data_IF_759859711083
#
_entry.id   IF_759859711083
#
_cell.length_a   1.000
_cell.length_b   1.000
_cell.length_c   1.000
_cell.angle_alpha   90.00
_cell.angle_beta   90.00
_cell.angle_gamma   90.00
#
_symmetry.space_group_name_H-M   'P 1'
#
loop_
_entity.id
_entity.type
_entity.pdbx_description
1 polymer ?
#
# COMPACT_ATOMS: atom_id res chain seq x y z
N UNK A 1 -18.47 36.43 19.62
CA UNK A 1 -18.20 34.99 19.38
C UNK A 1 -16.82 34.77 19.90
N UNK A 2 -16.47 34.34 20.90
CA UNK A 2 -14.93 33.94 21.20
C UNK A 2 -13.99 33.64 20.09
N UNK A 3 -12.82 33.90 20.14
CA UNK A 3 -11.94 33.97 19.30
C UNK A 3 -11.41 32.19 19.06
N UNK A 4 -10.99 31.26 18.10
CA UNK A 4 -10.60 30.39 17.72
C UNK A 4 -9.53 29.88 17.83
N UNK A 5 -8.91 29.17 18.20
CA UNK A 5 -7.15 28.62 18.50
C UNK A 5 -6.43 28.43 16.96
N UNK A 6 -7.18 28.35 16.20
CA UNK A 6 -7.04 28.35 14.52
C UNK A 6 -6.90 29.66 13.96
N UNK A 7 -7.63 30.59 14.69
CA UNK A 7 -7.38 32.43 14.38
C UNK A 7 -6.34 32.79 14.96
N UNK A 8 -5.88 32.12 15.96
CA UNK A 8 -4.58 32.78 16.90
C UNK A 8 -3.41 32.19 16.35
N UNK A 9 -3.49 31.16 16.63
CA UNK A 9 -2.13 30.16 16.28
C UNK A 9 -2.22 28.77 15.87
N UNK A 10 -1.52 28.09 15.13
CA UNK A 10 -1.46 27.17 14.66
C UNK A 10 0.25 26.54 14.22
N UNK A 11 0.44 25.19 13.98
CA UNK A 11 1.75 24.64 14.22
C UNK A 11 1.88 24.28 12.74
N UNK A 12 1.75 25.04 11.59
CA UNK A 12 1.61 24.70 9.94
C UNK A 12 2.76 24.02 9.12
N UNK A 13 3.78 24.28 10.74
CA UNK A 13 4.94 23.75 9.85
C UNK A 13 4.81 22.14 10.38
N UNK A 14 4.74 21.67 11.57
CA UNK A 14 5.04 20.31 11.86
C UNK A 14 3.38 19.81 11.59
N UNK A 15 2.27 20.57 11.32
CA UNK A 15 1.39 19.46 10.70
C UNK A 15 1.62 19.53 9.55
N UNK A 16 2.78 20.36 8.45
CA UNK A 16 2.71 20.05 7.33
C UNK A 16 4.10 19.09 6.58
N UNK A 17 4.70 18.82 7.42
CA UNK A 17 5.82 18.23 8.10
C UNK A 17 4.76 16.61 7.71
N UNK A 18 4.22 15.82 8.34
CA UNK A 18 3.16 15.08 9.11
C UNK A 18 2.42 14.65 7.82
N UNK A 19 1.88 15.63 7.32
CA UNK A 19 1.32 15.73 6.25
C UNK A 19 1.74 14.95 4.84
N UNK A 20 3.00 15.50 4.62
CA UNK A 20 3.92 15.10 3.82
C UNK A 20 4.13 13.51 4.03
N UNK A 21 4.77 12.80 5.37
CA UNK A 21 5.39 11.93 5.34
C UNK A 21 3.82 10.94 5.92
N UNK A 22 2.58 11.37 5.81
CA UNK A 22 1.86 10.26 5.67
C UNK A 22 1.48 9.79 4.12
N UNK A 23 1.85 10.58 3.19
CA UNK A 23 1.16 9.77 1.91
C UNK A 23 2.27 8.44 1.57
N UNK A 24 3.41 8.13 2.65
CA UNK A 24 4.00 7.35 2.19
C UNK A 24 3.55 5.70 3.18
N UNK A 25 2.78 6.38 4.06
CA UNK A 25 2.41 5.32 4.78
C UNK A 25 1.13 4.07 3.81
N UNK A 26 1.82 2.76 4.27
CA UNK A 26 1.35 1.69 3.53
C UNK A 26 0.66 0.65 4.37
N UNK A 27 0.33 0.98 5.54
CA UNK A 27 -0.28 0.16 6.29
C UNK A 27 -1.46 0.51 7.45
N UNK A 28 -2.75 0.69 7.77
CA UNK A 28 -3.23 0.89 9.11
C UNK A 28 -4.22 2.20 8.17
N UNK A 29 -3.43 3.11 7.13
CA UNK A 29 -4.16 4.31 6.94
C UNK A 29 -5.32 4.05 5.51
N UNK A 30 -6.38 4.63 5.81
CA UNK A 30 -7.49 4.85 5.60
C UNK A 30 -7.33 4.38 3.66
N UNK A 31 -5.95 5.02 3.25
CA UNK A 31 -5.99 5.11 1.72
C UNK A 31 -5.51 3.38 1.63
N UNK A 32 -4.95 2.72 2.06
CA UNK A 32 -4.86 1.60 1.93
C UNK A 32 -6.05 0.57 1.61
N UNK A 33 -7.22 1.18 2.23
CA UNK A 33 -8.70 0.45 1.91
C UNK A 33 -8.91 0.90 0.83
N UNK A 34 -9.31 1.87 0.43
CA UNK A 34 -9.41 2.46 -0.96
C UNK A 34 -9.06 3.72 -0.99
N UNK A 35 -8.89 3.90 -2.86
CA UNK A 35 -7.97 5.33 -2.78
C UNK A 35 -9.34 6.16 -3.45
N UNK A 36 -9.27 7.76 -3.22
CA UNK A 36 -9.98 8.13 -3.43
C UNK A 36 -9.52 9.74 -4.20
N UNK A 37 -9.55 10.67 -5.27
CA UNK A 37 -9.18 11.55 -5.64
C UNK A 37 -8.94 12.73 -4.75
N UNK A 38 -8.00 13.67 -4.67
CA UNK A 38 -7.55 14.57 -3.57
C UNK A 38 -7.90 14.64 -1.97
N UNK A 39 -7.66 12.99 -1.78
CA UNK A 39 -7.76 13.19 -0.26
C UNK A 39 -7.00 14.01 0.98
N UNK A 40 -7.64 14.78 1.55
CA UNK A 40 -6.83 15.30 2.34
C UNK A 40 -6.43 14.36 3.21
N UNK A 41 -4.61 15.54 3.85
CA UNK A 41 -3.92 14.08 4.99
C UNK A 41 -4.81 14.65 6.37
N UNK A 42 -5.06 13.15 6.40
CA UNK A 42 -5.80 12.81 8.40
C UNK A 42 -4.86 14.02 9.14
N UNK A 43 -3.10 13.87 9.02
CA UNK A 43 -2.61 15.01 10.33
C UNK A 43 -3.27 16.47 10.25
N UNK A 44 -3.63 17.31 8.68
CA UNK A 44 -3.97 18.32 8.73
C UNK A 44 -5.30 18.16 9.19
N UNK A 45 -6.14 17.31 8.63
CA UNK A 45 -8.10 16.75 9.09
C UNK A 45 -8.10 17.16 10.40
N UNK A 46 -7.26 16.67 11.35
CA UNK A 46 -7.44 16.44 13.00
C UNK A 46 -7.12 17.56 13.65
N UNK A 47 -6.08 17.77 13.28
CA UNK A 47 -5.20 19.07 14.05
C UNK A 47 -6.22 20.79 13.82
N UNK A 48 -6.67 20.76 12.60
CA UNK A 48 -7.39 21.83 12.17
C UNK A 48 -8.95 21.96 12.53
N UNK A 49 -9.16 20.50 12.50
CA UNK A 49 -10.73 20.38 13.52
C UNK A 49 -10.51 20.52 14.74
N UNK A 50 -9.57 20.27 15.35
CA UNK A 50 -9.44 20.64 16.94
C UNK A 50 -9.05 21.85 17.16
N UNK A 51 -8.42 22.54 16.32
CA UNK A 51 -8.50 24.10 16.40
C UNK A 51 -9.34 24.74 15.99
N UNK A 52 -10.00 24.64 15.21
CA UNK A 52 -11.48 25.14 14.77
C UNK A 52 -12.57 25.27 15.88
N UNK A 53 -12.10 24.17 16.43
CA UNK A 53 -13.45 23.82 17.69
C UNK A 53 -13.07 24.29 18.97
N UNK A 54 -11.72 24.69 19.47
CA UNK A 54 -11.51 25.24 20.89
C UNK A 54 -11.04 26.36 20.81
N UNK A 55 -11.65 27.02 21.97
CA UNK A 55 -11.83 28.38 22.23
C UNK A 55 -9.85 28.73 22.22
N UNK A 56 -9.55 29.80 21.79
CA UNK A 56 -8.58 30.25 22.21
C UNK A 56 -8.45 31.18 23.27
N UNK A 57 -6.91 30.78 23.82
CA UNK A 57 -7.05 31.02 25.65
C UNK A 57 -5.48 31.28 25.83
N UNK A 58 -5.03 32.60 25.76
CA UNK A 58 -3.76 32.99 25.82
C UNK A 58 -2.89 32.75 26.30
N UNK A 59 -3.97 32.15 27.88
CA UNK A 59 -2.58 31.32 28.86
C UNK A 59 -1.89 29.95 28.23
N UNK A 60 -2.92 29.60 27.48
CA UNK A 60 -2.60 28.08 27.15
C UNK A 60 -2.26 27.84 25.67
N UNK A 61 -2.11 28.92 25.10
CA UNK A 61 -1.78 28.95 23.90
C UNK A 61 -1.21 27.95 23.40
N UNK A 62 0.45 28.30 23.78
CA UNK A 62 1.51 27.61 23.26
C UNK A 62 1.10 26.06 23.77
N UNK A 63 0.90 25.76 25.16
CA UNK A 63 0.33 24.34 25.38
C UNK A 63 -0.25 23.68 24.33
N UNK A 64 -1.17 24.58 23.83
CA UNK A 64 -2.26 23.94 22.70
C UNK A 64 -1.75 23.60 21.80
N UNK A 65 -0.91 24.52 21.01
CA UNK A 65 -0.16 24.41 19.79
C UNK A 65 1.25 23.61 20.10
N UNK A 66 1.73 22.87 20.73
CA UNK A 66 2.72 21.91 21.40
C UNK A 66 1.53 20.47 21.31
N UNK A 67 -0.14 20.38 21.81
CA UNK A 67 -0.87 19.45 21.64
C UNK A 67 -0.97 18.71 20.07
N UNK A 68 -1.55 20.12 19.54
CA UNK A 68 -1.68 20.13 18.07
C UNK A 68 -0.43 19.55 17.42
N UNK A 69 0.50 19.64 17.46
CA UNK A 69 2.16 19.88 16.87
C UNK A 69 2.49 18.10 17.09
N UNK A 70 1.86 17.52 18.45
CA UNK A 70 2.21 16.29 18.38
C UNK A 70 1.04 15.23 17.82
N UNK A 71 -0.08 15.97 18.05
CA UNK A 71 -1.45 15.34 17.41
C UNK A 71 -1.55 15.38 16.16
N UNK A 72 -0.81 15.78 14.95
CA UNK A 72 -0.83 15.71 13.91
C UNK A 72 0.36 14.41 13.43
N UNK A 73 0.97 13.77 14.24
CA UNK A 73 1.51 12.73 13.78
C UNK A 73 0.64 11.53 13.47
N UNK A 74 0.60 10.58 12.53
CA UNK A 74 -0.20 9.49 12.34
C UNK A 74 -0.33 8.17 13.34
N UNK A 75 0.76 8.30 13.76
CA UNK A 75 0.89 6.87 15.31
C UNK A 75 0.35 7.17 16.11
N UNK A 76 -0.50 8.32 16.43
CA UNK A 76 -1.34 8.72 17.33
C UNK A 76 -2.98 8.09 17.29
N UNK A 77 -3.35 7.51 16.16
CA UNK A 77 -4.54 6.61 15.97
C UNK A 77 -3.89 5.26 16.33
N UNK A 78 -2.70 4.87 16.32
CA UNK A 78 -2.43 3.41 17.34
C UNK A 78 -3.24 2.93 18.43
N UNK A 79 -3.94 2.23 18.42
CA UNK A 79 -4.80 1.58 19.66
C UNK A 79 -4.06 1.30 20.74
N UNK A 80 -2.95 0.59 20.37
CA UNK A 80 -1.42 -0.61 21.07
C UNK A 80 -0.80 0.76 21.89
N UNK A 81 -0.86 2.06 21.17
CA UNK A 81 0.23 2.67 21.68
C UNK A 81 -0.30 4.15 23.34
N UNK A 82 -0.41 2.93 24.58
CA UNK A 82 -0.64 3.78 25.57
C UNK A 82 -0.35 5.36 25.88
N UNK A 83 0.63 5.87 25.17
CA UNK A 83 0.76 7.32 24.90
C UNK A 83 0.30 8.00 24.07
N UNK A 84 -0.31 7.21 22.92
CA UNK A 84 -0.93 7.65 21.75
C UNK A 84 -2.79 7.63 22.18
N UNK A 85 -3.00 6.99 22.59
CA UNK A 85 -4.27 6.78 23.59
C UNK A 85 -4.78 7.74 24.58
N UNK A 86 -3.09 8.54 25.42
CA UNK A 86 -3.67 9.26 26.26
C UNK A 86 -3.96 10.62 26.19
N UNK A 87 -2.73 11.29 24.73
CA UNK A 87 -3.04 12.07 24.18
C UNK A 87 -4.54 12.23 23.20
N UNK A 88 -4.81 11.68 22.95
CA UNK A 88 -6.02 11.38 21.82
C UNK A 88 -7.43 11.92 22.87
N UNK A 89 -6.74 11.03 24.13
CA UNK A 89 -8.08 11.23 25.31
C UNK A 89 -7.74 12.65 26.03
N UNK A 90 -6.68 13.54 25.98
CA UNK A 90 -6.44 15.31 26.75
C UNK A 90 -7.09 15.68 25.65
N UNK A 91 -7.43 15.77 24.10
CA UNK A 91 -7.90 16.16 23.00
C UNK A 91 -9.40 15.95 23.23
N UNK A 92 -10.21 14.84 23.71
CA UNK A 92 -11.38 14.90 23.58
C UNK A 92 -11.76 15.19 25.18
N UNK A 93 -11.07 15.43 26.23
CA UNK A 93 -11.09 15.94 27.14
C UNK A 93 -11.16 17.46 27.12
N UNK A 94 -9.81 18.14 26.42
CA UNK A 94 -10.66 19.52 26.31
C UNK A 94 -11.52 19.98 25.20
N UNK A 95 -12.02 19.14 24.57
CA UNK A 95 -13.46 19.54 23.59
C UNK A 95 -14.36 19.22 24.33
N UNK A 96 -14.65 18.16 25.40
CA UNK A 96 -16.09 18.33 26.34
C UNK A 96 -15.52 19.14 27.51
N UNK A 97 -14.73 19.59 27.57
CA UNK A 97 -14.61 21.06 28.72
C UNK A 97 -15.21 22.08 27.79
N UNK A 98 -14.84 22.54 26.77
CA UNK A 98 -15.18 23.68 25.98
C UNK A 98 -16.64 23.48 25.28
N UNK A 99 -16.95 22.04 25.61
CA UNK A 99 -18.61 21.81 24.77
C UNK A 99 -18.72 21.10 26.09
N UNK A 100 -19.87 21.29 27.32
CA UNK A 100 -19.97 20.71 28.45
C UNK A 100 -21.50 19.85 28.52
N UNK A 101 -22.27 20.28 27.20
CA UNK A 101 -23.50 19.88 26.90
C UNK A 101 -23.55 18.95 25.64
N UNK A 102 -22.79 19.21 24.89
CA UNK A 102 -23.18 18.22 24.20
C UNK A 102 -21.96 18.03 23.03
N UNK A 103 -21.63 17.24 22.67
CA UNK A 103 -20.22 17.11 21.63
C UNK A 103 -20.30 17.98 20.69
N UNK A 104 -19.31 18.78 20.19
CA UNK A 104 -19.32 20.37 18.99
C UNK A 104 -20.06 18.83 17.87
N UNK A 105 -20.92 19.69 17.00
CA UNK A 105 -21.45 19.17 15.91
C UNK A 105 -19.83 19.65 14.41
N UNK A 106 -20.13 18.68 13.88
CA UNK A 106 -18.99 19.15 12.62
C UNK A 106 -19.42 18.77 11.51
N UNK A 107 -19.86 19.33 10.73
CA UNK A 107 -20.72 19.29 9.40
C UNK A 107 -19.32 19.90 7.89
N UNK A 108 -19.07 18.46 7.06
CA UNK A 108 -18.58 18.69 6.38
C UNK A 108 -19.19 18.17 5.25
N UNK A 109 -19.59 19.01 4.20
CA UNK A 109 -20.63 19.23 3.26
C UNK A 109 -20.05 18.93 1.60
N UNK A 110 -18.62 18.14 1.55
CA UNK A 110 -17.92 18.05 0.91
C UNK A 110 -16.61 16.69 1.28
N UNK A 111 -17.28 15.91 1.58
CA UNK A 111 -16.57 14.78 2.50
C UNK A 111 -15.35 14.03 2.01
N UNK A 112 -16.14 13.49 0.35
CA UNK A 112 -15.34 12.82 -0.35
C UNK A 112 -14.76 12.09 0.08
N UNK A 113 -13.47 11.68 -0.07
CA UNK A 113 -12.92 10.47 0.91
C UNK A 113 -12.63 10.08 2.23
N UNK A 114 -13.20 10.88 2.80
CA UNK A 114 -13.60 10.92 4.63
C UNK A 114 -12.88 11.25 5.31
N UNK A 115 -11.86 12.18 5.42
CA UNK A 115 -10.58 12.25 6.14
C UNK A 115 -10.87 13.16 7.31
N UNK A 116 -11.64 14.50 6.87
CA UNK A 116 -12.37 15.25 8.00
C UNK A 116 -12.97 14.94 8.53
N UNK A 117 -14.58 14.12 8.55
CA UNK A 117 -15.17 13.60 9.26
C UNK A 117 -14.03 12.43 9.91
N UNK A 118 -13.93 11.32 9.36
CA UNK A 118 -13.13 10.68 10.49
C UNK A 118 -12.10 11.34 11.52
N UNK A 119 -11.75 11.94 11.18
CA UNK A 119 -11.05 12.42 11.89
C UNK A 119 -11.74 13.54 13.29
N UNK A 120 -12.56 13.98 12.98
CA UNK A 120 -13.48 14.83 13.77
C UNK A 120 -14.58 13.61 14.52
N UNK A 121 -14.40 12.27 14.01
CA UNK A 121 -14.94 10.97 14.65
C UNK A 121 -14.00 10.88 15.96
N UNK A 122 -12.96 10.28 15.81
CA UNK A 122 -12.18 10.07 16.32
C UNK A 122 -11.62 11.33 17.66
N UNK A 123 -12.14 12.29 17.62
CA UNK A 123 -11.68 13.30 18.44
C UNK A 123 -13.63 13.72 19.16
N UNK A 124 -14.30 12.70 19.08
CA UNK A 124 -15.41 12.55 19.68
C UNK A 124 -16.43 13.61 19.48
N UNK A 125 -16.76 13.94 18.10
CA UNK A 125 -17.71 15.05 17.65
C UNK A 125 -18.81 14.62 17.05
N UNK A 126 -19.84 15.27 17.22
CA UNK A 126 -20.87 14.25 16.02
C UNK A 126 -20.83 14.95 14.99
N UNK A 127 -20.90 14.05 14.24
CA UNK A 127 -20.12 14.20 12.59
C UNK A 127 -21.31 14.63 11.67
N UNK A 128 -21.41 15.14 10.65
CA UNK A 128 -22.13 14.63 9.57
C UNK A 128 -21.36 15.30 8.22
N UNK A 129 -21.50 14.02 7.11
CA UNK A 129 -20.52 13.83 6.39
C UNK A 129 -21.55 14.21 5.07
N UNK A 130 -21.51 14.94 4.54
CA UNK A 130 -22.21 14.75 2.91
C UNK A 130 -21.16 14.72 2.01
N UNK A 131 -22.09 14.43 0.57
CA UNK A 131 -21.47 14.73 -0.64
C UNK A 131 -22.45 14.65 -1.88
N UNK A 132 -21.95 14.49 -2.60
CA UNK A 132 -22.97 14.98 -4.25
C UNK A 132 -22.05 13.49 -4.67
N UNK A 133 -21.08 12.94 -4.78
CA UNK A 133 -20.92 11.55 -5.42
C UNK A 133 -21.11 10.65 -4.82
N UNK A 134 -22.05 9.36 -5.35
CA UNK A 134 -22.40 8.58 -4.19
C UNK A 134 -21.32 7.35 -4.33
N UNK A 135 -20.48 7.58 -5.09
CA UNK A 135 -18.92 6.55 -3.88
C UNK A 135 -18.18 7.62 -2.80
N UNK A 136 -18.10 8.65 -3.07
CA UNK A 136 -17.99 9.37 -1.69
C UNK A 136 -19.02 9.12 -0.58
N UNK A 137 -20.24 9.03 -0.96
CA UNK A 137 -21.17 8.50 0.45
C UNK A 137 -21.00 7.16 1.18
N UNK A 138 -20.70 6.48 -0.09
CA UNK A 138 -20.75 5.05 0.09
C UNK A 138 -19.18 4.47 1.13
N UNK A 139 -18.56 5.24 0.37
CA UNK A 139 -17.14 5.35 0.86
C UNK A 139 -17.03 5.64 2.50
N UNK A 140 -17.61 6.69 2.76
CA UNK A 140 -18.26 7.30 4.29
C UNK A 140 -18.93 6.49 5.02
N UNK A 141 -19.97 5.71 4.63
CA UNK A 141 -20.74 4.81 5.19
C UNK A 141 -19.68 3.72 5.47
N UNK A 142 -19.03 2.96 4.68
CA UNK A 142 -18.28 1.89 4.79
C UNK A 142 -17.02 2.10 5.81
N UNK A 143 -16.15 3.55 5.86
CA UNK A 143 -14.66 3.73 6.55
C UNK A 143 -15.56 4.47 8.27
N UNK A 144 -16.82 5.17 8.24
CA UNK A 144 -17.03 5.72 9.33
C UNK A 144 -18.44 5.03 10.29
N UNK A 145 -19.28 4.92 9.07
CA UNK A 145 -20.55 4.69 10.06
C UNK A 145 -20.49 2.77 10.63
N UNK A 146 -20.25 2.14 9.46
CA UNK A 146 -20.15 0.46 9.77
C UNK A 146 -18.96 -0.02 10.49
N UNK A 147 -17.86 0.73 11.10
CA UNK A 147 -17.20 0.50 12.10
C UNK A 147 -17.51 1.31 13.13
N UNK A 148 -18.37 2.00 13.10
CA UNK A 148 -19.05 2.72 14.56
C UNK A 148 -20.32 1.52 15.30
N UNK A 149 -21.43 1.69 14.23
CA UNK A 149 -22.46 0.21 14.13
C UNK A 149 -21.75 -1.42 14.81
N UNK A 150 -21.07 -1.57 13.93
CA UNK A 150 -20.66 -2.84 13.98
C UNK A 150 -19.60 -3.89 14.29
N UNK A 151 -18.60 -2.46 14.94
CA UNK A 151 -17.61 -2.98 15.98
C UNK A 151 -16.64 -4.19 14.93
N UNK A 152 -16.16 -5.06 16.09
CA UNK A 152 -14.82 -5.75 15.67
C UNK A 152 -15.81 -7.17 14.81
N UNK A 153 -16.91 -7.36 15.02
CA UNK A 153 -17.70 -8.48 14.04
C UNK A 153 -17.61 -7.86 12.82
N UNK A 154 -17.53 -6.75 12.13
CA UNK A 154 -17.23 -6.51 10.55
C UNK A 154 -15.89 -6.41 10.30
N UNK A 155 -15.21 -6.61 11.28
CA UNK A 155 -13.83 -7.03 10.92
C UNK A 155 -13.60 -8.70 10.44
N UNK A 156 -14.57 -9.54 11.15
CA UNK A 156 -14.29 -10.74 11.14
C UNK A 156 -15.21 -11.32 9.85
N UNK A 157 -16.10 -10.59 9.67
CA UNK A 157 -17.32 -11.07 8.45
C UNK A 157 -16.50 -10.23 7.25
N UNK A 158 -15.65 -8.54 7.21
CA UNK A 158 -14.85 -8.71 6.12
C UNK A 158 -14.27 -10.01 5.76
N UNK A 159 -13.00 -10.46 6.87
CA UNK A 159 -12.08 -11.65 6.87
C UNK A 159 -13.25 -12.81 5.57
N UNK A 160 -13.87 -13.47 6.56
CA UNK A 160 -14.64 -14.63 6.16
C UNK A 160 -15.12 -13.87 4.15
N UNK A 161 -16.34 -12.89 4.33
CA UNK A 161 -16.22 -12.53 2.77
C UNK A 161 -14.83 -12.54 1.63
N UNK A 162 -13.70 -11.96 2.61
CA UNK A 162 -12.54 -11.72 1.51
C UNK A 162 -12.19 -13.50 1.66
N UNK A 163 -11.94 -14.39 2.41
CA UNK A 163 -11.43 -15.74 2.03
C UNK A 163 -12.74 -16.13 1.11
N UNK A 164 -13.89 -15.97 0.87
CA UNK A 164 -14.97 -16.67 0.02
C UNK A 164 -14.35 -16.17 -1.16
N UNK A 165 -14.31 -14.59 -1.44
CA UNK A 165 -14.05 -14.17 -2.86
C UNK A 165 -12.52 -14.74 -3.36
N UNK A 166 -11.56 -15.11 -2.43
CA UNK A 166 -10.06 -15.64 -2.72
C UNK A 166 -10.20 -17.11 -3.25
N UNK A 167 -11.50 -17.90 -2.27
CA UNK A 167 -11.36 -19.12 -2.37
C UNK A 167 -12.45 -19.42 -4.20
N UNK A 168 -13.37 -18.61 -4.44
CA UNK A 168 -13.42 -18.47 -5.66
C UNK A 168 -12.55 -18.19 -6.98
N UNK A 169 -11.84 -16.56 -6.49
CA UNK A 169 -10.87 -16.91 -7.69
C UNK A 169 -9.94 -17.53 -7.50
N UNK A 170 -9.68 -18.02 -7.01
CA UNK A 170 -8.63 -19.32 -7.00
C UNK A 170 -8.84 -21.18 -7.63
N UNK A 171 -10.47 -20.86 -7.74
CA UNK A 171 -11.20 -21.88 -8.51
C UNK A 171 -11.15 -21.79 -9.71
N UNK A 172 -11.65 -20.49 -10.15
CA UNK A 172 -12.17 -19.67 -11.83
C UNK A 172 -10.20 -19.52 -12.04
N UNK A 173 -9.71 -18.83 -11.41
CA UNK A 173 -8.28 -18.80 -12.07
C UNK A 173 -7.24 -20.01 -12.41
N UNK A 174 -7.61 -21.06 -11.63
CA UNK A 174 -6.12 -22.25 -11.68
C UNK A 174 -5.76 -22.88 -12.90
N UNK A 175 -7.05 -23.24 -13.42
CA UNK A 175 -6.79 -23.32 -15.46
C UNK A 175 -5.93 -22.23 -15.59
N UNK A 176 -5.59 -20.96 -15.68
CA UNK A 176 -4.81 -20.22 -16.30
C UNK A 176 -3.38 -20.15 -15.23
N UNK A 177 -3.03 -20.77 -14.01
CA UNK A 177 -2.02 -20.78 -13.40
C UNK A 177 -2.14 -21.54 -12.93
N UNK A 178 -1.72 -22.99 -13.86
CA UNK A 178 -1.57 -24.12 -13.33
C UNK A 178 -0.23 -24.82 -11.99
N UNK A 179 -0.25 -25.48 -11.37
CA UNK A 179 0.91 -25.83 -10.07
C UNK A 179 1.86 -26.51 -11.13
N UNK A 180 3.20 -25.72 -10.63
CA UNK A 180 4.38 -26.44 -11.64
C UNK A 180 4.63 -27.75 -10.78
N UNK A 181 5.51 -28.89 -11.51
CA UNK A 181 5.67 -29.90 -10.75
C UNK A 181 6.52 -30.05 -9.68
N UNK A 182 7.27 -28.83 -9.02
CA UNK A 182 7.04 -28.87 -7.58
C UNK A 182 6.54 -28.32 -6.80
N UNK A 183 5.14 -28.35 -6.76
CA UNK A 183 4.10 -27.67 -5.99
C UNK A 183 3.75 -25.88 -5.96
N UNK A 184 5.05 -25.57 -6.69
CA UNK A 184 4.36 -24.06 -6.89
C UNK A 184 4.06 -23.42 -7.65
N UNK A 185 3.16 -22.40 -7.20
CA UNK A 185 1.99 -21.78 -8.10
C UNK A 185 2.28 -20.08 -8.98
N UNK A 186 2.31 -20.57 -10.31
CA UNK A 186 3.03 -18.67 -11.02
C UNK A 186 2.60 -18.05 -10.29
N UNK A 187 2.93 -16.63 -10.14
CA UNK A 187 2.44 -15.33 -9.82
C UNK A 187 2.19 -14.65 -10.94
N UNK A 188 2.32 -15.16 -11.36
CA UNK A 188 2.65 -14.05 -13.38
C UNK A 188 2.88 -14.72 -14.37
N UNK A 189 3.10 -14.57 -15.66
CA UNK A 189 3.78 -15.00 -17.00
C UNK A 189 4.15 -13.64 -17.46
N UNK A 190 5.28 -13.58 -17.75
CA UNK A 190 6.50 -12.70 -18.49
C UNK A 190 6.21 -12.87 -20.31
N UNK A 191 5.40 -12.05 -21.04
CA UNK A 191 5.51 -12.21 -22.37
C UNK A 191 5.69 -11.11 -22.87
N UNK A 192 6.45 -11.31 -24.22
CA UNK A 192 7.38 -9.96 -24.79
C UNK A 192 6.74 -10.71 -26.67
N UNK A 193 6.35 -9.35 -27.49
CA UNK A 193 6.21 -8.96 -28.87
C UNK A 193 7.34 -9.81 -29.61
N UNK A 194 7.70 -10.75 -30.36
CA UNK A 194 8.83 -10.73 -31.05
C UNK A 194 9.31 -10.23 -32.46
N UNK A 195 10.07 -10.17 -32.80
CA UNK A 195 10.59 -9.35 -34.19
C UNK A 195 11.42 -10.51 -34.97
N UNK A 196 11.87 -10.57 -36.28
CA UNK A 196 12.73 -11.43 -36.60
C UNK A 196 13.61 -10.46 -36.60
N UNK A 197 15.65 -10.96 -36.45
CA UNK A 197 16.36 -10.44 -36.77
C UNK A 197 16.58 -9.91 -38.11
N UNK A 198 16.76 -8.47 -38.11
CA UNK A 198 16.45 -7.75 -39.20
C UNK A 198 17.85 -8.34 -40.24
N UNK A 199 19.14 -9.10 -39.58
CA UNK A 199 19.90 -9.43 -40.65
C UNK A 199 19.28 -10.73 -41.44
N UNK A 200 19.64 -10.66 -42.44
CA UNK A 200 18.85 -12.22 -43.39
C UNK A 200 20.03 -13.43 -43.33
N UNK A 201 21.04 -13.72 -42.12
CA UNK A 201 21.71 -14.71 -42.49
C UNK A 201 21.18 -15.27 -40.80
N UNK A 202 20.78 -14.53 -40.30
CA UNK A 202 20.19 -14.83 -38.67
C UNK A 202 19.19 -15.42 -38.51
N UNK A 203 18.18 -14.30 -39.12
CA UNK A 203 16.42 -14.62 -38.83
C UNK A 203 16.33 -15.08 -37.39
N UNK A 204 16.58 -14.83 -36.38
CA UNK A 204 16.43 -14.91 -35.11
C UNK A 204 15.56 -14.30 -34.40
N UNK A 205 14.49 -14.98 -33.51
CA UNK A 205 13.36 -14.27 -33.11
C UNK A 205 13.98 -12.98 -31.98
N UNK A 206 13.41 -12.28 -31.62
CA UNK A 206 13.76 -11.12 -30.56
C UNK A 206 13.05 -10.89 -30.06
N UNK A 207 12.99 -10.82 -28.70
CA UNK A 207 11.80 -10.77 -27.97
C UNK A 207 12.21 -8.75 -27.60
N UNK A 208 10.73 -8.08 -27.65
CA UNK A 208 11.02 -6.86 -27.72
C UNK A 208 10.59 -6.49 -26.12
N UNK A 209 11.36 -6.33 -25.46
CA UNK A 209 11.46 -6.33 -23.83
C UNK A 209 12.14 -4.52 -23.71
N UNK A 210 11.29 -3.82 -23.06
CA UNK A 210 12.01 -2.40 -22.64
C UNK A 210 12.81 -2.64 -21.22
N UNK A 211 12.85 -3.57 -20.39
CA UNK A 211 13.75 -3.85 -19.36
C UNK A 211 13.93 -5.64 -19.30
N UNK A 212 14.92 -5.84 -18.78
CA UNK A 212 15.09 -6.91 -18.23
C UNK A 212 15.05 -7.16 -17.07
N UNK A 213 14.74 -6.12 -15.78
CA UNK A 213 15.14 -6.14 -14.64
C UNK A 213 13.56 -7.12 -14.00
N UNK A 214 13.65 -8.24 -13.41
CA UNK A 214 12.66 -8.59 -12.46
C UNK A 214 12.51 -7.87 -11.03
N UNK A 215 13.57 -7.40 -10.18
CA UNK A 215 13.57 -6.95 -9.35
C UNK A 215 14.93 -5.82 -9.32
N UNK A 216 14.76 -4.51 -8.76
CA UNK A 216 16.15 -3.49 -9.09
C UNK A 216 15.76 -2.95 -7.95
N UNK A 217 16.07 -3.37 -6.64
CA UNK A 217 15.69 -2.47 -5.43
C UNK A 217 17.41 -2.65 -4.76
N UNK A 218 17.85 -1.93 -3.67
CA UNK A 218 18.95 -1.92 -2.82
C UNK A 218 19.40 -3.54 -2.43
N UNK A 219 18.41 -3.92 -1.71
CA UNK A 219 18.33 -5.31 -0.96
C UNK A 219 17.97 -6.26 -2.11
N UNK A 220 17.58 -5.87 -3.33
CA UNK A 220 17.03 -7.32 -3.72
C UNK A 220 17.29 -6.55 -5.24
N UNK A 221 17.81 -7.34 -6.07
CA UNK A 221 18.62 -7.22 -7.64
C UNK A 221 18.73 -8.71 -8.49
N UNK A 222 16.90 -8.81 -9.36
CA UNK A 222 17.22 -9.93 -10.09
C UNK A 222 17.25 -9.58 -11.16
N UNK A 223 17.42 -9.83 -12.59
CA UNK A 223 17.31 -9.76 -14.09
C UNK A 223 17.06 -11.18 -14.97
N UNK A 224 16.29 -11.00 -15.53
CA UNK A 224 16.76 -12.01 -16.83
C UNK A 224 17.99 -11.49 -18.24
N UNK A 225 18.42 -12.38 -18.00
CA UNK A 225 19.64 -12.40 -18.60
C UNK A 225 19.68 -13.01 -20.42
N UNK A 226 19.59 -12.11 -21.20
CA UNK A 226 18.91 -13.33 -22.54
C UNK A 226 20.24 -14.23 -23.30
N UNK A 227 19.95 -14.83 -23.40
CA UNK A 227 21.49 -16.12 -23.88
C UNK A 227 20.61 -16.18 -25.45
N UNK A 228 21.64 -16.40 -26.33
CA UNK A 228 21.41 -16.74 -27.64
C UNK A 228 21.39 -18.21 -27.73
N UNK A 229 20.43 -18.83 -28.81
CA UNK A 229 20.07 -20.16 -28.74
C UNK A 229 19.95 -19.88 -30.54
N UNK A 230 21.59 -20.25 -31.03
CA UNK A 230 21.74 -20.31 -32.50
C UNK A 230 20.78 -21.66 -33.49
N UNK A 231 20.83 -22.35 -32.78
CA UNK A 231 19.89 -23.49 -33.31
C UNK A 231 18.56 -23.59 -33.31
N UNK A 232 17.91 -22.90 -32.45
CA UNK A 232 16.39 -22.43 -32.41
C UNK A 232 16.17 -21.39 -32.62
N UNK A 233 17.11 -20.62 -33.28
CA UNK A 233 17.10 -19.13 -33.98
C UNK A 233 16.11 -18.27 -32.84
N UNK A 234 16.27 -18.05 -31.74
CA UNK A 234 15.71 -17.45 -30.72
C UNK A 234 16.14 -17.32 -29.72
N UNK A 235 16.07 -16.38 -29.13
CA UNK A 235 16.57 -15.69 -27.57
C UNK A 235 15.90 -16.25 -26.24
N UNK A 236 17.03 -17.44 -25.51
CA UNK A 236 16.45 -17.92 -24.20
C UNK A 236 16.76 -16.90 -23.06
N UNK A 237 16.19 -17.36 -21.92
CA UNK A 237 16.57 -16.63 -21.13
C UNK A 237 17.12 -17.39 -19.74
N UNK A 238 18.19 -16.78 -19.30
CA UNK A 238 18.15 -17.25 -17.69
C UNK A 238 17.73 -16.46 -16.60
N UNK A 239 17.17 -16.77 -15.32
CA UNK A 239 17.20 -15.67 -14.40
C UNK A 239 19.02 -15.93 -13.57
N UNK A 240 19.13 -14.51 -13.29
CA UNK A 240 19.98 -13.87 -12.02
C UNK A 240 19.94 -13.10 -11.17
N UNK A 241 20.77 -13.07 -10.80
CA UNK A 241 20.91 -12.28 -9.13
C UNK A 241 21.90 -12.01 -8.76
N UNK A 242 21.95 -10.92 -8.21
CA UNK A 242 23.31 -10.47 -7.48
C UNK A 242 23.47 -11.07 -6.11
N UNK A 243 24.96 -11.53 -6.30
CA UNK A 243 25.25 -12.18 -5.06
C UNK A 243 25.08 -11.14 -3.61
N UNK A 244 25.19 -11.59 -2.61
CA UNK A 244 25.37 -11.03 -1.27
C UNK A 244 23.39 -9.88 -1.42
N UNK A 245 22.45 -10.18 -1.93
CA UNK A 245 21.59 -9.11 -1.64
C UNK A 245 19.94 -10.12 -1.62
N UNK A 246 19.87 -10.58 -0.14
CA UNK A 246 18.57 -10.77 0.15
C UNK A 246 17.72 -12.31 -1.11
N UNK A 247 18.82 -12.97 -1.21
CA UNK A 247 18.77 -14.18 -1.98
C UNK A 247 18.93 -15.44 -0.59
N UNK A 248 17.91 -16.05 -0.85
CA UNK A 248 17.99 -17.04 0.25
C UNK A 248 19.02 -18.39 -0.50
N UNK A 249 19.33 -18.92 0.60
CA UNK A 249 19.92 -20.18 -0.02
C UNK A 249 19.22 -21.37 -0.52
N UNK A 250 18.31 -21.64 -0.12
CA UNK A 250 17.23 -22.50 -0.95
C UNK A 250 16.65 -21.45 -2.40
N UNK A 251 16.61 -20.52 -2.79
CA UNK A 251 16.88 -20.01 -3.67
C UNK A 251 17.68 -20.58 -5.08
N UNK A 252 19.25 -20.16 -4.59
CA UNK A 252 20.05 -20.58 -5.04
C UNK A 252 20.01 -22.54 -5.38
N UNK A 253 19.66 -23.28 -6.25
CA UNK A 253 19.56 -24.23 -7.11
C UNK A 253 21.15 -24.79 -6.71
N UNK A 254 21.26 -25.73 -6.11
CA UNK A 254 23.16 -26.22 -6.20
C UNK A 254 24.04 -25.68 -7.15
N UNK A 255 25.30 -25.54 -6.62
CA UNK A 255 26.42 -25.28 -7.24
C UNK A 255 25.83 -24.20 -8.50
N UNK A 256 25.22 -23.07 -7.79
CA UNK A 256 25.00 -21.44 -8.98
C UNK A 256 25.57 -21.43 -9.38
N UNK A 257 25.71 -21.90 -11.27
CA UNK A 257 27.12 -20.67 -12.12
C UNK A 257 27.34 -19.55 -11.65
N UNK A 258 28.46 -19.22 -11.07
CA UNK A 258 28.38 -17.91 -10.75
C UNK A 258 28.99 -16.81 -12.03
N UNK A 259 28.74 -15.53 -12.21
CA UNK A 259 29.42 -14.58 -13.47
C UNK A 259 29.87 -13.72 -12.44
N UNK A 260 30.64 -13.17 -12.61
CA UNK A 260 31.46 -12.25 -11.58
C UNK A 260 30.40 -12.20 -10.17
N UNK A 261 29.77 -11.12 -10.14
CA UNK A 261 29.01 -10.54 -8.89
C UNK A 261 27.37 -10.52 -8.94
N UNK A 262 27.18 -11.99 -10.06
CA UNK A 262 26.04 -12.30 -10.52
C UNK A 262 25.74 -14.29 -10.19
N UNK A 263 24.61 -14.50 -9.70
CA UNK A 263 24.71 -16.00 -9.74
C UNK A 263 23.36 -15.95 -10.60
N UNK A 264 23.49 -17.78 -11.59
CA UNK A 264 22.34 -18.14 -12.36
C UNK A 264 21.18 -18.77 -11.29
N UNK A 265 20.07 -18.74 -10.72
CA UNK A 265 19.09 -19.00 -10.43
C UNK A 265 18.32 -20.24 -10.89
N UNK A 266 18.50 -19.80 -12.67
CA UNK A 266 17.42 -20.80 -13.56
C UNK A 266 17.68 -20.19 -14.67
N UNK A 267 18.50 -21.69 -15.38
CA UNK A 267 18.76 -22.04 -16.54
C UNK A 267 17.60 -22.22 -17.86
N UNK A 268 17.54 -21.53 -19.07
CA UNK A 268 16.59 -22.20 -20.07
C UNK A 268 16.25 -23.25 -20.30
N UNK A 269 15.61 -23.90 -20.59
CA UNK A 269 15.08 -26.09 -20.79
C UNK A 269 16.28 -26.68 -21.91
N UNK A 270 16.82 -25.54 -22.29
CA UNK A 270 17.85 -26.63 -23.57
C UNK A 270 18.84 -26.11 -23.14
N UNK A 271 19.46 -25.57 -21.96
CA UNK A 271 20.80 -26.01 -21.32
C UNK A 271 20.63 -26.22 -19.83
N UNK A 272 19.47 -26.85 -19.40
CA UNK A 272 19.10 -27.64 -18.16
C UNK A 272 20.06 -28.95 -18.14
N UNK A 273 21.40 -29.17 -17.41
CA UNK A 273 21.41 -30.56 -17.78
C UNK A 273 20.60 -32.00 -17.19
N UNK A 274 20.76 -33.01 -17.92
CA UNK A 274 19.55 -33.94 -17.44
C UNK A 274 19.44 -34.80 -16.26
N UNK A 275 18.53 -33.91 -15.50
CA UNK A 275 17.47 -34.54 -14.53
C UNK A 275 16.43 -34.12 -14.44
N UNK A 276 15.86 -35.02 -13.92
CA UNK A 276 13.81 -35.57 -14.13
C UNK A 276 13.42 -34.32 -13.66
N UNK A 277 14.24 -32.93 -12.76
CA UNK A 277 13.27 -32.09 -12.36
C UNK A 277 12.66 -31.09 -12.56
N UNK A 278 13.73 -30.64 -13.49
CA UNK A 278 13.44 -28.94 -14.29
C UNK A 278 12.71 -29.12 -15.62
N UNK A 279 11.81 -30.01 -15.56
CA UNK A 279 10.97 -29.73 -16.87
C UNK A 279 9.99 -28.89 -16.49
N UNK A 280 9.73 -28.33 -17.48
CA UNK A 280 8.53 -26.39 -17.38
C UNK A 280 8.93 -25.58 -16.12
N UNK A 281 9.80 -24.80 -16.35
CA UNK A 281 9.01 -23.32 -15.79
C UNK A 281 9.51 -22.34 -17.16
N UNK A 282 8.76 -21.54 -17.25
CA UNK A 282 8.54 -20.40 -18.62
C UNK A 282 8.05 -21.31 -19.64
N UNK A 283 7.02 -21.59 -19.62
CA UNK A 283 5.62 -21.87 -20.58
C UNK A 283 5.48 -20.62 -21.37
N UNK A 284 6.89 -20.51 -22.79
CA UNK A 284 6.78 -19.67 -23.61
C UNK A 284 5.33 -20.63 -24.71
N UNK A 285 4.01 -19.84 -24.04
CA UNK A 285 2.74 -20.70 -25.61
C UNK A 285 3.32 -19.89 -26.40
N UNK A 286 3.19 -19.99 -27.62
CA UNK A 286 3.06 -19.53 -28.81
C UNK A 286 1.20 -19.18 -28.94
N UNK A 287 1.18 -17.54 -29.49
CA UNK A 287 -0.32 -17.20 -29.88
C UNK A 287 0.26 -17.07 -31.33
#
# INVERSE_FOLDING_TARGET
>A
MQRRLIEADFPIKEVSEESAREKNIRHGHISTLHIYWARRPLAASRTTTLAALLPDDPARRDALKRMLATLARWEIVDSNDAGARRLMQQARDALHHAYPQHPPRVLDPFAGGGSIPLEALRLGCEVHALDYNPLAVLLNIAALQYPLQFGKPLVDAVREAGERVLAAARKELAQFYPEDPDGSIPVGYLWARTLPCQNPACGAEIPLMRQFWLAKKENRQIALMPIPNSAAKRIDFAIVARKGLGIREQELGGEGITVGDWVILELPPALTPSSPRWRNRCAWRRG
#
